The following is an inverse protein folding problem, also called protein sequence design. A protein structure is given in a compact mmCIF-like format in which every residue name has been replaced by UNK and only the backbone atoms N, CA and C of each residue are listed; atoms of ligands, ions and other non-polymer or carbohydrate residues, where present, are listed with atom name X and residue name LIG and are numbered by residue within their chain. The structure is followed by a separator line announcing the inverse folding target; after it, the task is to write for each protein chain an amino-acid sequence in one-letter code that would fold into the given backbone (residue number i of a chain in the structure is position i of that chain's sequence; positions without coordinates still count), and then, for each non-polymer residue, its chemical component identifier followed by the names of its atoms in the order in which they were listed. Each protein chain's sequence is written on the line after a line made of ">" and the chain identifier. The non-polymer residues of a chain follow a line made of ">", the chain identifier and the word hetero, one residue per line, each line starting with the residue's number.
data_IF_858308389499
#
_entry.id   IF_858308389499
#
_cell.length_a   1.000
_cell.length_b   1.000
_cell.length_c   1.000
_cell.angle_alpha   90.00
_cell.angle_beta   90.00
_cell.angle_gamma   90.00
#
_symmetry.space_group_name_H-M   'P 1'
#
loop_
_entity.id
_entity.type
_entity.pdbx_description
1 polymer ?
#
# COMPACT_ATOMS: atom_id res chain seq x y z
N UNK A 1 44.01 -18.02 3.05
CA UNK A 1 43.41 -16.48 3.22
C UNK A 1 42.01 -17.00 2.38
N UNK A 2 40.82 -17.36 2.63
CA UNK A 2 39.79 -17.51 2.04
C UNK A 2 38.89 -16.04 1.89
N UNK A 3 38.93 -15.49 0.56
CA UNK A 3 38.42 -14.43 0.48
C UNK A 3 36.58 -14.44 0.56
N UNK A 4 35.85 -14.17 1.48
CA UNK A 4 34.72 -14.00 1.74
C UNK A 4 34.06 -13.26 0.62
N UNK A 5 33.69 -13.63 -0.69
CA UNK A 5 32.74 -13.18 -1.44
C UNK A 5 31.21 -13.19 -1.03
N UNK A 6 31.48 -11.67 -0.20
CA UNK A 6 29.45 -11.57 0.17
C UNK A 6 28.73 -11.12 -1.02
N UNK A 7 28.33 -12.34 -1.52
CA UNK A 7 26.51 -12.20 -2.58
C UNK A 7 25.85 -11.26 -1.80
N UNK A 8 26.12 -10.55 -2.41
CA UNK A 8 25.04 -9.21 -2.31
C UNK A 8 24.14 -9.70 -3.02
N UNK A 9 23.26 -10.32 -2.87
CA UNK A 9 21.51 -10.85 -3.82
C UNK A 9 20.93 -9.21 -3.69
N UNK A 10 20.90 -8.63 -5.19
CA UNK A 10 19.86 -7.57 -4.96
C UNK A 10 18.34 -8.09 -4.84
N UNK A 11 17.74 -7.63 -3.50
CA UNK A 11 16.53 -8.16 -2.79
C UNK A 11 16.07 -6.88 -4.02
N UNK A 12 15.81 -7.20 -5.33
CA UNK A 12 15.00 -6.97 -6.73
C UNK A 12 13.21 -6.74 -5.85
N UNK A 13 13.09 -5.56 -4.88
CA UNK A 13 11.75 -5.43 -4.70
C UNK A 13 10.85 -5.39 -6.23
N UNK A 14 10.32 -6.38 -6.48
CA UNK A 14 8.85 -6.71 -7.20
C UNK A 14 7.94 -6.17 -6.51
N UNK A 15 7.70 -4.85 -6.33
CA UNK A 15 6.48 -4.46 -5.95
C UNK A 15 5.59 -4.80 -6.75
N UNK A 16 4.80 -6.07 -6.17
CA UNK A 16 3.78 -6.58 -6.95
C UNK A 16 2.72 -5.60 -7.93
N UNK A 17 2.62 -6.09 -9.09
CA UNK A 17 1.67 -4.97 -9.87
C UNK A 17 0.43 -4.62 -8.66
N UNK A 18 -0.38 -3.33 -8.94
CA UNK A 18 -1.42 -3.55 -8.11
C UNK A 18 -1.98 -4.00 -9.44
N UNK A 19 -3.18 -5.26 -9.24
CA UNK A 19 -4.26 -5.42 -9.82
C UNK A 19 -3.86 -4.87 -11.03
N UNK A 20 -4.34 -4.98 -12.25
CA UNK A 20 -4.47 -4.50 -13.15
C UNK A 20 -5.91 -3.17 -13.00
N UNK A 21 -5.88 -1.78 -13.38
CA UNK A 21 -6.70 -1.13 -12.98
C UNK A 21 -8.23 -1.46 -13.37
N UNK A 22 -8.79 -1.82 -13.04
CA UNK A 22 -10.24 -1.94 -13.69
C UNK A 22 -11.40 -0.73 -13.61
N UNK A 23 -11.49 -0.52 -14.52
CA UNK A 23 -13.09 0.69 -14.62
C UNK A 23 -14.19 0.17 -13.51
N UNK A 24 -14.36 1.08 -12.87
CA UNK A 24 -15.29 0.95 -12.52
C UNK A 24 -16.73 1.44 -12.22
N UNK A 25 -16.73 2.23 -13.52
CA UNK A 25 -17.71 2.99 -14.19
C UNK A 25 -19.32 1.78 -14.53
N UNK A 26 -19.35 0.49 -14.50
CA UNK A 26 -20.47 0.16 -15.51
C UNK A 26 -21.07 -0.85 -14.60
N UNK A 27 -20.98 -0.28 -12.95
CA UNK A 27 -22.20 -1.39 -12.28
C UNK A 27 -22.72 -0.58 -10.99
N UNK A 28 -23.96 -0.85 -11.09
CA UNK A 28 -24.84 0.01 -9.99
C UNK A 28 -24.81 -0.47 -8.69
N UNK A 29 -24.57 0.00 -7.85
CA UNK A 29 -24.51 -0.54 -6.44
C UNK A 29 -25.48 -1.66 -6.27
N UNK A 30 -26.59 -2.02 -6.66
CA UNK A 30 -27.44 -3.27 -6.61
C UNK A 30 -26.76 -4.37 -7.49
N UNK A 31 -26.86 -4.23 -8.49
CA UNK A 31 -25.89 -5.19 -9.33
C UNK A 31 -24.66 -5.60 -8.88
N UNK A 32 -23.72 -4.89 -8.22
CA UNK A 32 -22.57 -5.58 -7.00
C UNK A 32 -22.99 -6.52 -6.07
N UNK A 33 -24.00 -6.31 -5.47
CA UNK A 33 -24.63 -6.90 -3.84
C UNK A 33 -24.96 -7.99 -4.64
N UNK A 34 -25.79 -8.40 -5.79
CA UNK A 34 -26.02 -9.19 -6.19
C UNK A 34 -25.08 -10.11 -6.75
N UNK A 35 -23.71 -9.88 -7.77
CA UNK A 35 -22.88 -10.37 -8.39
C UNK A 35 -22.02 -11.33 -6.99
N UNK A 36 -21.75 -10.28 -5.80
CA UNK A 36 -21.05 -10.87 -4.29
C UNK A 36 -21.94 -11.91 -4.05
N UNK A 37 -23.54 -12.20 -3.82
CA UNK A 37 -24.20 -13.02 -3.40
C UNK A 37 -24.04 -14.59 -4.15
N UNK A 38 -23.47 -14.53 -5.83
CA UNK A 38 -23.50 -15.51 -6.51
C UNK A 38 -22.26 -15.97 -6.35
N UNK A 39 -21.50 -15.02 -5.97
CA UNK A 39 -20.19 -15.43 -5.98
C UNK A 39 -19.38 -16.55 -4.51
N UNK A 40 -20.55 -15.84 -3.23
CA UNK A 40 -20.04 -17.07 -2.28
C UNK A 40 -21.08 -17.99 -1.74
N UNK A 41 -22.40 -17.86 -2.93
CA UNK A 41 -22.60 -19.29 -2.97
C UNK A 41 -22.19 -20.13 -3.69
N UNK A 42 -20.95 -19.97 -4.66
CA UNK A 42 -20.30 -20.70 -5.72
C UNK A 42 -19.20 -21.13 -4.40
N UNK A 43 -18.88 -19.85 -3.80
CA UNK A 43 -17.40 -20.62 -2.67
C UNK A 43 -18.17 -21.75 -1.79
N UNK A 44 -19.32 -21.67 -1.22
CA UNK A 44 -19.95 -22.42 -0.62
C UNK A 44 -19.91 -23.84 -1.07
N UNK A 45 -20.34 -23.82 -2.45
CA UNK A 45 -20.90 -24.90 -3.34
C UNK A 45 -19.30 -25.55 -2.93
N UNK A 46 -17.86 -24.93 -3.67
CA UNK A 46 -16.93 -25.47 -3.49
C UNK A 46 -15.85 -26.34 -2.53
N UNK A 47 -16.41 -26.00 -1.62
CA UNK A 47 -16.22 -26.72 -0.33
C UNK A 47 -16.15 -28.21 -0.36
N UNK A 48 -16.99 -28.27 -1.46
CA UNK A 48 -17.23 -30.04 -1.48
C UNK A 48 -15.87 -30.59 -2.74
N UNK A 49 -15.51 -29.42 -3.49
CA UNK A 49 -14.88 -30.06 -4.71
C UNK A 49 -13.07 -29.96 -4.37
N UNK A 50 -12.51 -28.83 -3.47
CA UNK A 50 -11.83 -28.31 -3.15
C UNK A 50 -11.76 -27.26 -3.41
N UNK A 51 -10.89 -26.28 -2.63
CA UNK A 51 -10.52 -24.65 -3.03
C UNK A 51 -9.67 -24.36 -3.91
N UNK A 52 -8.80 -24.94 -4.37
CA UNK A 52 -7.80 -24.66 -5.75
C UNK A 52 -8.27 -24.31 -6.46
N UNK A 53 -9.17 -25.73 -7.26
CA UNK A 53 -10.39 -25.73 -8.28
C UNK A 53 -10.74 -24.81 -8.61
N UNK A 54 -11.36 -24.51 -7.58
CA UNK A 54 -12.59 -23.20 -7.30
C UNK A 54 -11.54 -22.19 -7.85
N UNK A 55 -10.30 -21.36 -6.92
CA UNK A 55 -9.62 -20.42 -7.36
C UNK A 55 -9.43 -20.57 -8.73
N UNK A 56 -8.88 -21.71 -9.74
CA UNK A 56 -8.48 -21.43 -10.70
C UNK A 56 -9.37 -21.08 -11.78
N UNK A 57 -10.36 -21.25 -11.86
CA UNK A 57 -11.58 -20.51 -12.43
C UNK A 57 -11.87 -19.30 -12.73
N UNK A 58 -11.50 -18.45 -11.46
CA UNK A 58 -11.56 -17.37 -11.17
C UNK A 58 -10.69 -16.34 -11.24
N UNK A 59 -9.35 -16.72 -11.03
CA UNK A 59 -8.01 -16.12 -10.79
C UNK A 59 -6.88 -16.92 -11.69
N UNK A 60 -6.50 -15.62 -12.52
CA UNK A 60 -5.27 -15.66 -13.24
C UNK A 60 -3.92 -16.29 -12.29
N UNK A 61 -3.42 -17.03 -12.56
CA UNK A 61 -1.68 -17.50 -11.83
C UNK A 61 -1.46 -16.22 -11.38
N UNK A 62 -0.80 -15.13 -12.07
CA UNK A 62 0.14 -13.94 -11.37
C UNK A 62 -1.42 -13.36 -10.13
N UNK A 63 -2.66 -13.47 -10.49
CA UNK A 63 -3.80 -13.28 -9.46
C UNK A 63 -3.72 -14.06 -7.65
N UNK A 64 -3.13 -15.30 -8.38
CA UNK A 64 -3.67 -15.98 -7.19
C UNK A 64 -1.58 -15.91 -5.93
N UNK A 65 -0.79 -15.90 -7.13
CA UNK A 65 0.61 -15.26 -6.30
C UNK A 65 0.67 -13.71 -5.82
N UNK A 66 -0.27 -13.04 -6.09
CA UNK A 66 -0.82 -12.01 -5.51
C UNK A 66 -1.68 -12.14 -4.08
N UNK A 67 -2.81 -12.80 -4.49
CA UNK A 67 -3.47 -13.22 -3.15
C UNK A 67 -2.64 -13.76 -2.07
N UNK A 68 -1.97 -14.86 -2.52
CA UNK A 68 -1.14 -16.17 -1.24
C UNK A 68 -0.17 -14.73 -0.90
N UNK A 69 0.17 -13.61 -0.80
CA UNK A 69 1.60 -12.93 -0.57
C UNK A 69 0.67 -12.26 0.27
N UNK A 70 -0.55 -11.57 0.10
CA UNK A 70 -1.29 -11.00 0.59
C UNK A 70 -1.55 -11.48 1.96
N UNK A 71 -2.35 -13.10 1.81
CA UNK A 71 -2.79 -13.83 2.64
C UNK A 71 -1.73 -14.27 3.78
N UNK A 72 -0.39 -14.29 3.58
CA UNK A 72 0.92 -14.67 4.48
C UNK A 72 1.03 -13.43 4.80
N UNK A 73 0.90 -11.91 4.83
CA UNK A 73 1.29 -11.04 5.08
C UNK A 73 0.17 -10.76 5.92
N UNK A 74 -0.81 -10.84 6.00
CA UNK A 74 -2.26 -11.22 7.49
C UNK A 74 -1.71 -12.16 8.04
N UNK A 75 -1.22 -13.35 7.73
CA UNK A 75 -0.98 -14.71 8.76
C UNK A 75 0.50 -13.61 9.54
N UNK A 76 0.96 -13.36 9.29
CA UNK A 76 2.51 -12.51 10.13
C UNK A 76 2.36 -11.97 10.89
N UNK A 77 1.22 -10.59 10.78
CA UNK A 77 0.38 -9.89 10.91
C UNK A 77 -0.16 -10.31 12.38
N UNK A 78 -0.83 -11.39 12.02
CA UNK A 78 -1.82 -12.15 13.18
C UNK A 78 -0.74 -12.66 14.35
N UNK A 79 0.94 -13.12 13.70
CA UNK A 79 1.55 -13.35 15.06
C UNK A 79 2.04 -12.67 15.62
N UNK A 80 2.07 -11.31 15.28
CA UNK A 80 2.32 -9.88 15.45
C UNK A 80 3.70 -9.64 15.38
N UNK A 81 4.30 -10.16 14.14
CA UNK A 81 5.91 -9.68 13.45
C UNK A 81 5.65 -8.34 13.28
N UNK A 82 6.41 -8.31 13.15
CA UNK A 82 7.12 -6.21 12.44
C UNK A 82 6.10 -6.12 11.12
N UNK A 83 6.05 -4.61 11.12
CA UNK A 83 5.96 -4.80 9.81
C UNK A 83 6.97 -4.33 8.96
N UNK A 84 8.31 -4.72 8.85
CA UNK A 84 9.70 -4.28 7.96
C UNK A 84 9.51 -5.77 7.66
N UNK A 85 9.51 -7.02 9.04
CA UNK A 85 9.83 -8.65 8.92
C UNK A 85 8.58 -8.94 8.20
N UNK A 86 7.42 -8.71 8.45
CA UNK A 86 6.32 -9.19 7.53
C UNK A 86 6.81 -8.85 5.98
N UNK A 87 6.85 -7.24 5.50
CA UNK A 87 7.03 -7.05 4.14
C UNK A 87 8.11 -8.02 3.20
N UNK A 88 9.54 -8.45 4.07
CA UNK A 88 10.40 -9.04 3.96
C UNK A 88 10.28 -10.43 3.61
N UNK A 89 9.54 -11.22 4.58
CA UNK A 89 9.27 -12.54 4.70
C UNK A 89 8.14 -13.23 3.61
N UNK A 90 6.29 -11.95 3.24
CA UNK A 90 5.60 -12.03 2.27
C UNK A 90 5.87 -12.03 1.15
N UNK A 91 7.60 -10.90 0.97
CA UNK A 91 7.53 -10.43 -0.26
C UNK A 91 6.84 -9.35 -1.10
N UNK A 92 6.19 -8.23 -0.34
CA UNK A 92 4.98 -7.42 -0.22
C UNK A 92 5.73 -6.13 0.18
N UNK A 93 5.08 -4.91 -0.76
CA UNK A 93 5.58 -3.47 -0.41
C UNK A 93 4.54 -3.14 0.92
N UNK A 94 5.64 -2.62 2.07
CA UNK A 94 5.22 -2.20 3.30
C UNK A 94 4.09 -1.29 3.44
N UNK A 95 3.53 -0.76 2.19
CA UNK A 95 2.57 0.14 2.01
C UNK A 95 1.51 -0.56 2.09
N UNK A 96 1.44 -2.08 1.45
CA UNK A 96 0.39 -3.06 1.15
C UNK A 96 0.14 -3.52 2.84
N UNK A 97 1.07 -3.80 3.78
CA UNK A 97 1.26 -4.00 4.41
C UNK A 97 0.81 -3.76 5.49
N UNK A 98 0.89 -2.44 5.04
CA UNK A 98 0.17 -0.96 6.01
C UNK A 98 -1.36 -1.37 6.14
N UNK A 99 -1.48 -1.28 4.64
CA UNK A 99 -3.36 -1.33 4.20
C UNK A 99 -4.26 -2.99 4.42
N UNK A 100 -3.17 -3.72 4.80
CA UNK A 100 -3.70 -4.83 5.80
C UNK A 100 -3.97 -5.08 7.06
N UNK A 101 -2.99 -4.10 7.73
CA UNK A 101 -3.09 -3.89 9.51
C UNK A 101 -3.94 -3.17 9.39
N UNK A 102 -4.65 -2.05 8.64
CA UNK A 102 -5.57 -1.43 9.11
C UNK A 102 -7.08 -2.40 8.46
N UNK A 103 -7.53 -2.83 8.00
CA UNK A 103 -8.20 -4.04 8.28
C UNK A 103 -8.89 -3.77 6.76
N UNK A 104 -8.30 -3.28 5.33
CA UNK A 104 -8.54 -2.90 4.40
C UNK A 104 -9.32 -1.95 3.95
N UNK A 105 -9.21 -1.03 5.10
CA UNK A 105 -10.27 0.05 5.31
C UNK A 105 -9.47 1.18 3.99
N UNK A 106 -9.92 2.05 3.28
CA UNK A 106 -9.60 3.18 2.39
C UNK A 106 -9.24 3.91 3.64
N UNK A 107 -7.84 4.76 2.88
CA UNK A 107 -7.57 5.85 4.00
C UNK A 107 -8.54 6.84 3.62
N UNK A 108 -9.16 7.73 4.53
CA UNK A 108 -9.86 8.94 4.33
C UNK A 108 -8.67 9.90 4.01
N UNK A 109 -7.93 9.95 3.42
CA UNK A 109 -7.24 11.19 2.51
C UNK A 109 -8.26 12.02 2.34
N UNK A 110 -8.44 13.01 3.07
CA UNK A 110 -8.70 14.41 2.75
C UNK A 110 -7.69 14.99 2.25
N UNK A 111 -8.35 14.90 0.45
CA UNK A 111 -7.06 15.64 -0.02
C UNK A 111 -7.16 16.71 0.35
N UNK A 112 -5.59 17.75 0.86
CA UNK A 112 -4.86 18.84 1.28
C UNK A 112 -5.49 19.82 -0.24
N UNK A 113 -6.72 20.52 -0.02
CA UNK A 113 -6.95 21.65 -0.79
C UNK A 113 -6.24 22.97 -0.18
N UNK A 114 -4.87 22.75 -1.48
CA UNK A 114 -4.21 23.61 -1.05
C UNK A 114 -4.65 24.98 -1.65
N UNK A 115 -5.12 26.33 -1.59
CA UNK A 115 -5.89 26.88 -1.87
C UNK A 115 -4.61 27.43 -2.42
N UNK A 116 -5.05 28.34 -3.83
CA UNK A 116 -3.64 28.52 -4.92
C UNK A 116 -2.66 29.61 -5.08
N UNK A 117 -3.31 30.35 -3.91
CA UNK A 117 -2.52 31.66 -2.99
C UNK A 117 -2.58 31.09 -1.51
N UNK A 118 -1.15 31.69 -0.97
CA UNK A 118 -0.95 31.90 0.22
C UNK A 118 -2.06 33.07 0.16
N UNK A 119 -2.63 33.82 1.22
CA UNK A 119 -3.27 35.18 1.07
C UNK A 119 -2.09 35.61 1.66
N UNK A 120 -1.39 36.65 1.24
CA UNK A 120 -0.31 36.88 1.91
C UNK A 120 -1.30 38.36 2.93
N UNK A 121 -0.57 37.86 4.24
CA UNK A 121 -1.54 38.42 5.12
C UNK A 121 -0.41 39.92 4.67
N UNK A 122 -1.31 41.30 4.87
CA UNK A 122 -0.54 42.31 4.69
C UNK A 122 -0.34 43.09 5.88
N UNK A 123 0.01 42.25 6.65
CA UNK A 123 0.45 42.54 8.43
C UNK A 123 1.71 41.53 8.65
N UNK A 124 2.51 42.29 7.99
CA UNK A 124 3.96 42.26 8.67
C UNK A 124 4.17 43.87 9.16
N UNK A 125 3.73 44.75 9.72
CA UNK A 125 3.88 45.78 10.48
C UNK A 125 5.18 45.98 11.08
N UNK A 126 6.27 44.84 11.37
CA UNK A 126 7.74 44.69 11.72
C UNK A 126 8.94 44.70 10.86
N UNK A 127 9.62 46.36 11.07
CA UNK A 127 10.58 45.54 10.31
C UNK A 127 11.41 43.72 10.81
N UNK A 128 11.89 43.82 10.23
CA UNK A 128 12.67 42.35 9.85
C UNK A 128 13.77 42.91 11.52
N UNK A 129 13.13 41.89 12.78
CA UNK A 129 13.59 42.41 14.03
C UNK A 129 15.00 41.31 13.95
N UNK A 130 15.97 42.07 13.66
CA UNK A 130 17.27 41.61 14.11
C UNK A 130 17.23 39.88 14.26
N UNK A 131 17.06 39.28 13.63
CA UNK A 131 17.19 37.85 14.03
C UNK A 131 18.11 36.90 13.22
N UNK A 132 19.11 37.36 12.21
CA UNK A 132 20.04 36.84 11.19
C UNK A 132 21.23 37.49 11.14
N UNK A 133 21.50 38.66 12.35
CA UNK A 133 22.89 38.81 12.34
C UNK A 133 24.12 38.09 11.79
N UNK A 134 24.49 37.84 10.55
CA UNK A 134 25.47 36.92 9.92
C UNK A 134 26.40 37.96 9.73
N UNK A 135 27.27 37.98 10.31
CA UNK A 135 28.49 38.50 10.05
C UNK A 135 28.89 39.19 9.16
N UNK A 136 29.28 40.55 9.46
CA UNK A 136 30.26 40.95 8.30
C UNK A 136 30.89 41.46 9.41
N UNK A 137 31.73 41.15 10.06
CA UNK A 137 33.42 41.73 10.35
C UNK A 137 34.12 41.58 8.79
N UNK A 138 35.00 42.86 9.33
CA UNK A 138 35.60 42.84 8.52
C UNK A 138 35.43 43.38 6.98
N UNK A 139 35.89 45.34 6.73
CA UNK A 139 37.21 45.96 6.17
C UNK A 139 36.39 46.84 5.66
N UNK A 140 37.41 47.94 6.42
CA UNK A 140 37.95 49.65 6.02
C UNK A 140 36.82 50.55 5.77
#
# INVERSE_FOLDING_TARGET
>A
MPSHFLFQSPVVYLSIPPMPRTNRKNFSEGLRKEIWKIFWAEVEKSKKSGPADFLSKFLTEEEKVILEKRLAALYFLKQGESLRETSKKADVARKTVIFIKRGLKKLNYKKKIYSKFPKRNKFQKYPASYGRGRWSSLHS
#
